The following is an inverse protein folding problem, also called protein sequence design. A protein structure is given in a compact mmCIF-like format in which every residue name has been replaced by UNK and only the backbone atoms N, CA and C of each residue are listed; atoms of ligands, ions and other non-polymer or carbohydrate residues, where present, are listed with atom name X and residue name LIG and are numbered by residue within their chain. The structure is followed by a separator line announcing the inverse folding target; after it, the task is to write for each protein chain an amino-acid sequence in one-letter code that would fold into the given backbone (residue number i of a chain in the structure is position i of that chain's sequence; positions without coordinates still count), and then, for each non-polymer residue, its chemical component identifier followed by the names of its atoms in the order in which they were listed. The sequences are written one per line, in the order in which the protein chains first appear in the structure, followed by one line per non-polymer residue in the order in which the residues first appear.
data_IF_634618494079
#
_entry.id   IF_634618494079
#
_cell.length_a   1.000
_cell.length_b   1.000
_cell.length_c   1.000
_cell.angle_alpha   90.00
_cell.angle_beta   90.00
_cell.angle_gamma   90.00
#
_symmetry.space_group_name_H-M   'P 1'
#
loop_
_entity.id
_entity.type
_entity.pdbx_description
1 polymer ?
#
# COMPACT_ATOMS: atom_id res chain seq x y z
N UNK A 1 0.10 0.55 6.42
CA UNK A 1 1.06 -0.56 6.36
C UNK A 1 2.05 -0.07 4.54
N UNK A 2 3.16 0.00 4.88
CA UNK A 2 4.23 0.77 4.24
C UNK A 2 5.32 -0.73 3.95
N UNK A 3 5.25 -1.04 2.55
CA UNK A 3 6.30 -2.08 2.41
C UNK A 3 7.15 -1.61 1.65
N UNK A 4 8.99 -2.28 1.36
CA UNK A 4 9.45 -1.47 0.63
C UNK A 4 10.95 -2.55 0.34
N UNK A 5 11.34 -2.39 -0.54
CA UNK A 5 12.28 -3.38 -0.96
C UNK A 5 13.72 -2.88 0.19
N UNK A 6 14.18 -4.11 0.51
CA UNK A 6 15.14 -3.98 1.61
C UNK A 6 16.85 -2.80 1.31
N UNK A 7 16.96 -2.89 0.04
CA UNK A 7 18.03 -1.43 -0.57
C UNK A 7 17.66 -0.36 0.27
N UNK A 8 16.38 0.01 0.38
CA UNK A 8 15.87 1.27 0.74
C UNK A 8 14.79 1.28 2.10
N UNK A 9 15.86 0.79 2.95
CA UNK A 9 15.13 0.50 4.56
C UNK A 9 14.87 1.80 5.32
N UNK A 10 14.13 1.98 5.71
CA UNK A 10 13.35 3.65 6.31
C UNK A 10 14.30 3.10 7.27
N UNK A 11 14.61 4.25 8.50
CA UNK A 11 15.18 4.44 9.19
C UNK A 11 14.00 4.59 10.50
N UNK A 12 14.36 3.96 11.51
CA UNK A 12 13.55 4.07 13.02
C UNK A 12 12.51 5.28 12.92
N UNK A 13 13.81 6.53 12.90
CA UNK A 13 13.47 7.82 13.15
C UNK A 13 12.32 8.73 11.96
N UNK A 14 12.66 7.70 10.57
CA UNK A 14 12.34 8.06 9.59
C UNK A 14 10.28 7.40 9.53
N UNK A 15 10.49 5.99 10.17
CA UNK A 15 8.95 5.47 10.41
C UNK A 15 8.59 6.73 10.84
N UNK A 16 8.55 7.09 12.78
CA UNK A 16 8.29 7.37 13.51
C UNK A 16 8.07 9.08 13.27
N UNK A 17 8.30 9.98 12.31
CA UNK A 17 7.91 10.83 11.55
C UNK A 17 6.87 10.60 10.69
N UNK A 18 6.94 9.63 9.82
CA UNK A 18 6.07 9.42 9.02
C UNK A 18 4.48 8.99 9.73
N UNK A 19 4.65 8.24 11.08
CA UNK A 19 3.72 8.11 11.81
C UNK A 19 3.00 9.06 12.67
N UNK A 20 3.80 9.91 12.79
CA UNK A 20 3.32 11.31 13.57
C UNK A 20 2.73 12.02 12.50
N UNK A 21 3.00 12.28 11.44
CA UNK A 21 2.32 13.12 10.52
C UNK A 21 1.02 12.59 9.87
N UNK A 22 1.00 10.81 9.67
CA UNK A 22 -0.45 10.73 9.65
C UNK A 22 -1.43 10.58 10.78
N UNK A 23 -1.19 11.14 11.79
CA UNK A 23 -2.18 10.76 13.30
C UNK A 23 -2.32 12.41 13.45
N UNK A 24 -1.85 13.17 12.99
CA UNK A 24 -1.90 14.72 12.75
C UNK A 24 -3.22 14.71 11.98
N UNK A 25 -3.51 14.23 10.61
CA UNK A 25 -4.45 13.90 9.74
C UNK A 25 -5.43 13.22 10.21
N UNK A 26 -5.36 11.89 10.18
CA UNK A 26 -5.98 10.94 10.65
C UNK A 26 -6.64 11.31 12.31
N UNK A 27 -8.01 11.47 12.32
CA UNK A 27 -9.48 11.44 13.49
C UNK A 27 -9.19 10.03 14.11
N UNK A 28 -9.32 8.58 13.41
CA UNK A 28 -9.22 8.01 13.59
C UNK A 28 -8.76 7.11 14.67
N UNK A 29 -9.11 6.64 15.77
CA UNK A 29 -8.48 6.24 17.26
C UNK A 29 -7.94 4.68 16.80
N UNK A 30 -8.52 3.41 16.14
CA UNK A 30 -7.27 2.42 16.12
C UNK A 30 -7.18 2.28 14.71
N UNK A 31 -5.83 2.62 15.30
CA UNK A 31 -4.56 2.32 13.77
C UNK A 31 -2.93 2.21 14.23
N UNK A 32 -2.94 1.03 13.79
CA UNK A 32 -1.43 0.34 14.07
C UNK A 32 -0.66 0.75 12.57
N UNK A 33 0.27 0.65 12.35
CA UNK A 33 1.80 0.90 11.78
C UNK A 33 2.36 -0.31 11.29
N UNK A 34 2.74 -0.94 10.54
CA UNK A 34 3.42 -1.96 10.24
C UNK A 34 4.15 -0.95 9.09
N UNK A 35 5.50 -1.19 9.17
CA UNK A 35 6.53 -1.36 8.37
C UNK A 35 7.22 -2.57 8.32
N UNK A 36 7.46 -3.17 7.02
CA UNK A 36 7.78 -4.00 6.23
C UNK A 36 8.98 -4.68 5.38
N UNK A 37 10.06 -4.92 5.50
CA UNK A 37 10.52 -4.98 4.70
C UNK A 37 10.72 -6.47 4.37
N UNK A 38 10.58 -6.61 2.37
CA UNK A 38 10.01 -7.45 1.50
C UNK A 38 10.92 -7.42 0.53
N UNK A 39 11.54 -9.08 0.01
CA UNK A 39 12.38 -9.23 -0.91
C UNK A 39 11.05 -9.44 -2.12
N UNK A 40 10.09 -10.64 -1.44
CA UNK A 40 8.57 -10.45 -2.63
C UNK A 40 7.69 -9.63 -1.94
N UNK A 41 7.38 -8.31 -2.38
CA UNK A 41 6.22 -7.50 -1.89
C UNK A 41 4.86 -8.71 -2.02
N UNK A 42 4.44 -8.89 -3.25
CA UNK A 42 3.58 -9.61 -3.28
C UNK A 42 2.83 -11.15 -2.45
N UNK A 43 4.50 -11.58 -2.23
CA UNK A 43 4.12 -12.74 -1.24
C UNK A 43 3.68 -12.56 -0.06
N UNK A 44 4.53 -11.71 0.62
CA UNK A 44 4.80 -11.27 1.67
C UNK A 44 3.57 -10.36 2.27
N UNK A 45 3.16 -10.04 1.70
CA UNK A 45 1.16 -8.98 1.12
C UNK A 45 0.29 -10.08 1.63
N UNK A 46 0.31 -11.45 1.16
CA UNK A 46 -0.94 -12.04 1.06
C UNK A 46 -0.52 -12.79 2.34
N UNK A 47 0.69 -13.38 2.81
CA UNK A 47 0.99 -13.65 3.64
C UNK A 47 0.57 -12.65 4.95
N UNK A 48 0.71 -11.23 5.61
CA UNK A 48 0.92 -10.90 6.17
C UNK A 48 -1.40 -10.29 6.68
N UNK A 49 -1.81 -10.15 5.40
CA UNK A 49 -3.16 -10.28 5.16
C UNK A 49 -3.80 -11.66 5.73
N UNK A 50 -3.07 -12.33 5.75
CA UNK A 50 -3.83 -14.08 6.67
C UNK A 50 -3.49 -13.45 7.69
N UNK A 51 -2.42 -13.66 8.19
CA UNK A 51 -1.68 -13.33 9.37
C UNK A 51 -2.92 -12.21 9.98
N UNK A 52 -3.00 -10.92 9.41
CA UNK A 52 -3.91 -9.87 9.98
C UNK A 52 -5.28 -10.52 9.99
N UNK A 53 -5.45 -11.23 9.30
CA UNK A 53 -7.05 -11.89 9.25
C UNK A 53 -7.88 -10.45 8.37
N UNK A 54 -7.07 -9.75 7.36
CA UNK A 54 -7.87 -8.73 6.78
C UNK A 54 -9.19 -9.03 6.06
N UNK A 55 -10.18 -8.13 6.42
CA UNK A 55 -11.68 -8.35 6.14
C UNK A 55 -11.40 -7.40 4.27
N UNK A 56 -10.39 -6.54 4.68
CA UNK A 56 -10.20 -5.89 3.24
C UNK A 56 -9.14 -5.30 2.51
N UNK A 57 -8.59 -5.08 1.69
CA UNK A 57 -7.29 -4.06 1.63
C UNK A 57 -7.78 -2.98 1.00
N UNK A 58 -7.27 -1.64 1.30
CA UNK A 58 -7.42 -0.62 0.24
C UNK A 58 -5.98 -0.30 -0.40
N UNK A 59 -5.54 0.39 -1.34
CA UNK A 59 -4.24 0.07 -2.40
C UNK A 59 -4.56 1.69 -3.06
N UNK A 60 -3.38 2.20 -3.25
CA UNK A 60 -3.54 3.55 -4.20
C UNK A 60 -2.82 3.15 -5.06
N UNK A 61 -3.62 3.18 -6.58
CA UNK A 61 -2.94 2.92 -8.27
C UNK A 61 -2.30 3.97 -8.14
N UNK A 62 -1.15 3.86 -8.72
CA UNK A 62 -0.07 5.09 -9.03
C UNK A 62 0.21 4.72 -10.62
N UNK A 63 0.11 6.41 -11.55
CA UNK A 63 0.28 5.95 -12.74
C UNK A 63 1.64 5.78 -12.86
N UNK A 64 1.56 4.90 -13.85
CA UNK A 64 3.35 4.75 -14.59
C UNK A 64 2.56 5.26 -16.34
N UNK A 65 3.69 5.95 -16.77
CA UNK A 65 3.82 7.13 -17.97
C UNK A 65 4.05 6.31 -18.93
N UNK A 66 4.14 4.49 -18.81
CA UNK A 66 4.24 4.01 -19.87
C UNK A 66 3.42 2.77 -20.11
N UNK A 67 3.03 2.71 -21.37
CA UNK A 67 2.33 1.64 -21.75
C UNK A 67 2.78 0.27 -21.66
N UNK A 68 4.41 0.17 -21.94
CA UNK A 68 4.67 -0.80 -21.70
C UNK A 68 5.16 -1.51 -20.45
N UNK A 69 5.11 -0.18 -19.69
CA UNK A 69 5.24 -0.87 -18.07
C UNK A 69 3.73 -1.54 -17.58
N UNK A 70 2.77 -1.54 -17.92
CA UNK A 70 1.48 -2.05 -17.67
C UNK A 70 1.75 -3.47 -18.39
N UNK A 71 2.38 -3.95 -19.10
CA UNK A 71 2.66 -5.17 -19.72
C UNK A 71 3.71 -6.53 -19.28
N UNK A 72 4.83 -5.37 -18.38
CA UNK A 72 5.98 -6.10 -18.00
C UNK A 72 6.41 -6.22 -17.08
N UNK A 73 6.02 -5.57 -16.13
CA UNK A 73 5.70 -5.56 -14.39
C UNK A 73 3.95 -5.05 -13.85
N UNK A 74 3.47 -6.32 -13.19
CA UNK A 74 1.96 -6.54 -13.13
C UNK A 74 2.35 -5.62 -12.39
N UNK A 75 1.04 -4.84 -12.17
CA UNK A 75 1.21 -3.43 -11.24
C UNK A 75 0.53 -4.84 -10.10
N UNK A 76 1.24 -3.79 -8.79
CA UNK A 76 0.56 -4.85 -7.24
C UNK A 76 -0.74 -4.65 -7.22
N UNK A 77 -1.27 -3.76 -7.64
CA UNK A 77 -3.43 -3.82 -7.63
C UNK A 77 -3.28 -4.35 -8.29
N UNK A 78 -2.73 -4.88 -9.23
CA UNK A 78 -3.38 -5.87 -10.43
C UNK A 78 -3.02 -7.21 -10.28
N UNK A 79 -1.84 -7.43 -9.53
CA UNK A 79 -1.43 -8.54 -8.75
C UNK A 79 -2.64 -9.30 -7.75
N UNK A 80 -3.03 -8.63 -7.12
CA UNK A 80 -4.08 -8.28 -5.97
C UNK A 80 -5.29 -8.29 -6.16
N UNK A 81 -5.55 -8.07 -7.48
CA UNK A 81 -7.17 -7.76 -8.21
C UNK A 81 -7.07 -9.67 -8.23
N UNK A 82 -6.51 -10.05 -9.24
CA UNK A 82 -6.20 -11.05 -9.44
C UNK A 82 -6.12 -11.94 -8.16
N UNK A 83 -5.94 -11.80 -7.25
CA UNK A 83 -5.69 -12.58 -5.96
C UNK A 83 -6.74 -13.51 -5.11
N UNK A 84 -8.16 -12.68 -5.18
CA UNK A 84 -9.10 -12.55 -4.90
C UNK A 84 -9.69 -13.12 -3.71
N UNK A 85 -8.78 -13.69 -2.88
CA UNK A 85 -9.22 -13.93 -1.26
C UNK A 85 -9.30 -13.31 -0.66
N UNK A 86 -9.29 -11.82 -0.13
CA UNK A 86 -9.68 -10.36 0.41
C UNK A 86 -9.61 -9.60 -0.52
N UNK A 87 -11.38 -8.63 -0.38
CA UNK A 87 -11.72 -7.56 -1.15
C UNK A 87 -10.88 -6.63 -1.18
N UNK A 88 -10.70 -6.13 -2.88
CA UNK A 88 -9.60 -5.24 -3.19
C UNK A 88 -10.47 -3.94 -3.26
N UNK A 89 -10.17 -2.55 -2.22
CA UNK A 89 -10.87 -1.19 -2.66
C UNK A 89 -9.28 -0.78 -3.29
N UNK A 90 -9.96 -0.10 -4.25
CA UNK A 90 -8.64 0.88 -5.05
C UNK A 90 -9.01 2.36 -5.06
N UNK A 91 -7.88 3.01 -4.75
CA UNK A 91 -8.22 4.42 -5.04
C UNK A 91 -7.10 4.97 -6.00
N UNK A 92 -7.41 5.55 -7.30
CA UNK A 92 -7.32 6.26 -7.99
C UNK A 92 -6.85 7.18 -7.83
N UNK A 93 -5.21 7.62 -7.97
CA UNK A 93 -5.01 9.36 -7.61
C UNK A 93 -5.15 10.50 -8.33
N UNK A 94 -5.35 9.77 -9.53
CA UNK A 94 -6.40 11.05 -10.78
C UNK A 94 -7.36 11.76 -10.14
N UNK A 95 -8.10 10.86 -9.58
CA UNK A 95 -9.57 10.95 -8.73
C UNK A 95 -9.77 12.17 -7.64
N UNK A 96 -8.04 12.63 -6.86
CA UNK A 96 -7.88 13.59 -5.67
C UNK A 96 -7.90 14.47 -6.07
N UNK A 97 -7.39 15.22 -7.32
CA UNK A 97 -7.60 16.45 -7.92
C UNK A 97 -8.97 16.49 -8.09
N UNK A 98 -9.91 16.19 -8.16
CA UNK A 98 -11.56 16.52 -8.12
C UNK A 98 -12.58 16.85 -7.32
N UNK A 99 -11.67 16.55 -6.40
CA UNK A 99 -12.60 16.80 -4.89
C UNK A 99 -11.52 18.43 -4.03
N UNK A 100 -11.59 19.27 -4.60
CA UNK A 100 -11.68 20.90 -4.30
C UNK A 100 -12.90 21.12 -3.52
N UNK A 101 -13.64 21.06 -2.53
CA UNK A 101 -14.58 21.61 -2.14
C UNK A 101 -14.21 22.97 -0.99
#
# INVERSE_FOLDING_TARGET
MHLSNPQQAITEVQKKLLEEKLRKHIKYSPMEFDFLSSEDVFTDLKLYLGMANADIIAMLEREHKSLASQLFHRDMVKRMEGYGRVPLMCFNAKNYGIFHF
#
